data_IF_430954305218
#
_entry.id   IF_430954305218
#
_cell.length_a   1.000
_cell.length_b   1.000
_cell.length_c   1.000
_cell.angle_alpha   90.00
_cell.angle_beta   90.00
_cell.angle_gamma   90.00
#
_symmetry.space_group_name_H-M   'P 1'
#
loop_
_entity.id
_entity.type
_entity.pdbx_description
1 polymer ?
#
# COMPACT_ATOMS: atom_id res chain seq x y z
N UNK A 1 4.12 -34.97 -6.66
CA UNK A 1 5.01 -34.01 -6.71
C UNK A 1 4.03 -32.39 -6.11
N UNK A 2 4.14 -32.03 -5.03
CA UNK A 2 3.86 -30.70 -4.33
C UNK A 2 4.36 -29.46 -5.25
N UNK A 3 4.11 -28.63 -5.93
CA UNK A 3 4.21 -27.86 -6.28
C UNK A 3 4.10 -26.69 -5.31
N UNK A 4 4.71 -25.97 -4.42
CA UNK A 4 4.42 -25.41 -3.33
C UNK A 4 4.55 -23.73 -4.47
N UNK A 5 3.58 -23.15 -4.91
CA UNK A 5 3.85 -21.93 -5.12
C UNK A 5 4.28 -20.90 -4.44
N UNK A 6 5.50 -20.85 -3.85
CA UNK A 6 5.32 -19.18 -3.17
C UNK A 6 4.73 -18.05 -4.49
N UNK A 7 3.77 -17.28 -3.94
CA UNK A 7 3.89 -15.80 -4.60
C UNK A 7 4.64 -15.24 -4.37
N UNK A 8 6.07 -15.31 -4.53
CA UNK A 8 6.62 -14.23 -5.40
C UNK A 8 6.35 -13.76 -6.71
N UNK A 9 5.12 -13.43 -7.08
CA UNK A 9 4.33 -13.27 -8.67
C UNK A 9 5.08 -12.24 -9.27
N UNK A 10 5.69 -12.56 -10.60
CA UNK A 10 5.80 -11.64 -11.11
C UNK A 10 4.87 -10.08 -11.10
N UNK A 11 5.56 -9.13 -11.55
CA UNK A 11 5.11 -7.83 -11.24
C UNK A 11 3.86 -7.56 -12.52
N UNK A 12 4.10 -8.06 -13.92
CA UNK A 12 3.14 -8.44 -14.97
C UNK A 12 2.04 -8.70 -14.41
N UNK A 13 2.21 -10.19 -13.59
CA UNK A 13 0.75 -10.80 -13.83
C UNK A 13 -0.22 -10.26 -12.83
N UNK A 14 0.45 -9.00 -11.88
CA UNK A 14 -0.68 -8.62 -10.31
C UNK A 14 -0.94 -7.51 -10.62
N UNK A 15 0.21 -6.53 -11.36
CA UNK A 15 0.13 -4.69 -11.27
C UNK A 15 -0.29 -4.49 -12.93
N UNK A 16 -0.82 -3.42 -13.39
CA UNK A 16 -0.96 -2.87 -14.29
C UNK A 16 -0.19 -1.39 -14.20
N UNK A 17 0.61 -0.78 -15.34
CA UNK A 17 1.23 0.54 -15.53
C UNK A 17 0.11 1.44 -15.99
N UNK A 18 -0.43 1.89 -15.21
CA UNK A 18 -2.05 3.13 -15.68
C UNK A 18 -1.49 4.75 -15.76
N UNK A 19 -0.36 4.94 -15.24
CA UNK A 19 0.16 6.28 -15.86
C UNK A 19 1.74 6.24 -15.81
N UNK A 20 2.15 7.14 -16.83
CA UNK A 20 4.16 7.72 -16.28
C UNK A 20 4.83 7.65 -17.87
N UNK A 21 3.99 7.66 -18.85
CA UNK A 21 4.91 8.50 -20.53
C UNK A 21 6.63 7.18 -20.63
N UNK A 22 6.61 6.34 -19.74
CA UNK A 22 8.12 5.40 -19.25
C UNK A 22 8.82 5.76 -18.03
N UNK A 23 8.04 6.56 -17.26
CA UNK A 23 8.64 6.82 -16.14
C UNK A 23 8.25 5.74 -15.20
N UNK A 24 7.72 4.50 -15.26
CA UNK A 24 7.40 3.33 -14.88
C UNK A 24 7.62 2.54 -15.53
N UNK A 25 8.48 1.45 -15.03
CA UNK A 25 9.66 0.61 -15.80
C UNK A 25 9.29 -1.02 -14.95
N UNK A 26 9.03 -2.11 -15.47
CA UNK A 26 9.24 -3.28 -14.66
C UNK A 26 10.93 -3.78 -15.38
N UNK A 27 11.65 -3.85 -13.90
CA UNK A 27 12.29 -4.82 -14.68
C UNK A 27 12.91 -6.03 -13.95
N UNK A 28 14.02 -6.62 -14.08
CA UNK A 28 14.78 -7.64 -13.51
C UNK A 28 13.56 -8.68 -13.60
N UNK A 29 13.59 -9.40 -14.92
CA UNK A 29 12.12 -10.33 -15.42
C UNK A 29 11.10 -9.86 -14.65
N UNK A 30 10.25 -9.11 -13.82
CA UNK A 30 9.23 -9.13 -13.18
C UNK A 30 9.67 -8.92 -11.83
N UNK A 31 10.47 -8.80 -10.83
CA UNK A 31 11.30 -8.84 -10.22
C UNK A 31 11.16 -6.95 -9.01
N UNK A 32 11.28 -6.16 -10.37
CA UNK A 32 11.33 -4.68 -9.48
C UNK A 32 10.45 -4.33 -10.73
N UNK A 33 10.10 -3.33 -9.93
CA UNK A 33 8.96 -1.91 -10.74
C UNK A 33 10.38 -0.29 -10.10
N UNK A 34 10.08 -0.12 -11.01
CA UNK A 34 11.05 1.73 -10.85
C UNK A 34 9.72 2.54 -11.19
N UNK A 35 9.43 3.36 -10.28
CA UNK A 35 8.70 4.65 -10.83
C UNK A 35 9.22 5.88 -10.38
N UNK A 36 9.41 6.41 -11.51
CA UNK A 36 10.41 7.80 -11.37
C UNK A 36 9.33 9.22 -11.58
N UNK A 37 9.57 10.23 -11.16
CA UNK A 37 8.98 11.64 -11.76
C UNK A 37 9.81 12.13 -11.94
N UNK A 38 9.63 12.88 -13.08
CA UNK A 38 10.40 13.90 -13.76
C UNK A 38 10.10 15.41 -13.45
N UNK A 39 10.54 16.21 -14.32
CA UNK A 39 9.51 18.24 -15.05
C UNK A 39 8.44 17.49 -15.74
N UNK A 40 7.91 16.26 -16.23
CA UNK A 40 7.01 16.37 -17.27
C UNK A 40 5.82 15.33 -16.58
N UNK A 41 6.10 14.65 -15.69
CA UNK A 41 5.08 13.85 -15.40
C UNK A 41 5.54 12.61 -14.09
N UNK A 42 4.97 12.38 -13.22
CA UNK A 42 5.13 11.48 -12.67
C UNK A 42 4.61 9.69 -13.10
N UNK A 43 4.35 8.81 -12.24
CA UNK A 43 4.14 7.69 -12.62
C UNK A 43 3.70 6.45 -11.46
N UNK A 44 3.17 5.79 -12.19
CA UNK A 44 1.90 5.06 -11.37
C UNK A 44 1.51 3.41 -11.95
N UNK A 45 1.22 2.38 -11.00
CA UNK A 45 0.60 1.32 -11.06
C UNK A 45 -0.16 0.92 -10.46
N UNK A 46 -1.40 -0.05 -10.83
CA UNK A 46 -2.48 -0.45 -10.15
C UNK A 46 -2.40 -2.07 -9.94
N UNK A 47 -2.97 -2.05 -9.19
CA UNK A 47 -3.54 -4.21 -8.77
C UNK A 47 -4.69 -3.98 -9.79
N UNK A 48 -4.16 -5.18 -10.87
CA UNK A 48 -4.92 -5.94 -11.99
C UNK A 48 -6.86 -6.57 -11.49
N UNK A 49 -6.62 -6.77 -9.97
CA UNK A 49 -7.51 -7.04 -9.35
C UNK A 49 -8.20 -6.23 -8.46
N UNK A 50 -9.21 -6.24 -7.92
CA UNK A 50 -9.87 -5.42 -6.80
C UNK A 50 -9.85 -6.99 -5.68
N UNK A 51 -9.53 -6.12 -4.52
CA UNK A 51 -9.57 -7.08 -3.53
C UNK A 51 -10.51 -6.25 -2.35
N UNK A 52 -11.30 -7.06 -1.46
CA UNK A 52 -12.36 -7.20 -0.43
C UNK A 52 -11.74 -7.01 0.92
N UNK A 53 -10.43 -7.92 0.99
CA UNK A 53 -10.17 -8.23 2.48
C UNK A 53 -8.97 -9.27 2.04
N UNK A 54 -7.79 -7.98 2.48
CA UNK A 54 -6.22 -8.98 2.38
C UNK A 54 -5.19 -8.41 3.12
N UNK A 55 -4.18 -9.62 3.05
CA UNK A 55 -2.96 -9.00 3.44
C UNK A 55 -1.99 -8.58 2.23
N UNK A 56 -1.31 -7.59 2.29
CA UNK A 56 -0.22 -7.04 0.54
C UNK A 56 0.94 -6.48 1.11
N UNK A 57 1.47 -7.38 0.66
CA UNK A 57 3.17 -7.00 1.52
C UNK A 57 3.70 -6.68 0.20
N UNK A 58 4.69 -5.86 0.29
CA UNK A 58 5.83 -5.16 -0.74
C UNK A 58 6.57 -4.43 -0.26
N UNK A 59 8.56 -4.86 -0.87
CA UNK A 59 9.38 -3.93 -0.50
C UNK A 59 9.45 -2.42 -1.29
N UNK A 60 9.37 -1.39 -0.14
CA UNK A 60 9.94 -0.15 -0.61
C UNK A 60 11.33 0.35 -0.70
N UNK A 61 11.80 0.92 -1.59
CA UNK A 61 12.94 1.93 -1.22
C UNK A 61 12.88 3.30 -2.11
N UNK A 62 12.84 3.50 -0.99
CA UNK A 62 12.37 5.47 -1.24
C UNK A 62 13.72 6.53 -2.17
N UNK A 63 13.03 7.56 -2.54
CA UNK A 63 14.03 8.51 -3.29
C UNK A 63 15.22 8.94 -2.56
N UNK A 64 16.71 8.31 -2.84
CA UNK A 64 17.53 8.72 -2.28
C UNK A 64 18.15 10.19 -2.46
N UNK A 65 18.77 11.02 -1.25
CA UNK A 65 19.20 12.45 -1.50
C UNK A 65 17.94 13.74 -0.99
N UNK A 66 18.17 14.44 -1.94
CA UNK A 66 16.77 15.27 -1.84
C UNK A 66 15.75 15.06 -2.37
N UNK A 67 14.97 14.59 -1.87
CA UNK A 67 13.17 13.77 -2.03
C UNK A 67 12.35 15.16 -1.85
N UNK A 68 12.68 16.95 -1.52
CA UNK A 68 12.08 17.57 -1.31
C UNK A 68 10.49 17.85 -2.25
N UNK A 69 9.37 18.06 -1.49
CA UNK A 69 8.29 17.50 -1.86
C UNK A 69 7.45 16.59 -2.92
N UNK A 70 8.78 15.61 -2.52
CA UNK A 70 8.25 14.28 -3.56
C UNK A 70 7.15 13.14 -2.54
N UNK A 71 6.25 12.35 -3.38
CA UNK A 71 5.55 11.44 -2.60
C UNK A 71 5.59 10.42 -3.17
N UNK A 72 5.95 9.13 -2.50
CA UNK A 72 6.14 7.83 -2.92
C UNK A 72 5.14 7.14 -2.04
N UNK A 73 3.59 7.04 -2.97
CA UNK A 73 2.49 6.64 -1.87
C UNK A 73 2.92 4.96 -2.65
N UNK A 74 1.94 4.19 -1.25
CA UNK A 74 1.24 2.85 -1.40
C UNK A 74 0.27 2.97 -0.96
N UNK A 75 -1.20 2.56 -1.31
CA UNK A 75 -2.33 2.53 -0.91
C UNK A 75 -3.39 1.69 -1.26
N UNK A 76 -4.57 1.58 -0.70
CA UNK A 76 -5.64 0.88 -1.40
C UNK A 76 -6.63 2.22 -1.10
N UNK A 77 -7.82 2.10 -2.20
CA UNK A 77 -7.85 3.32 -3.00
C UNK A 77 -9.34 3.47 -3.75
N UNK A 78 -10.04 4.00 -4.34
CA UNK A 78 -10.91 4.21 -5.45
C UNK A 78 -10.38 5.13 -6.41
N UNK A 79 -10.95 5.45 -7.44
CA UNK A 79 -10.57 6.12 -8.92
C UNK A 79 -9.93 7.52 -8.56
N UNK A 80 -10.56 8.08 -7.09
CA UNK A 80 -10.52 9.77 -7.11
C UNK A 80 -9.01 10.07 -6.21
N UNK A 81 -8.12 9.10 -6.55
CA UNK A 81 -7.23 9.95 -5.26
C UNK A 81 -6.34 10.64 -5.88
N UNK A 82 -6.01 11.07 -7.55
CA UNK A 82 -5.50 12.20 -7.89
C UNK A 82 -5.78 13.68 -7.47
N UNK A 83 -5.83 14.59 -6.54
CA UNK A 83 -6.13 15.60 -6.91
C UNK A 83 -5.08 16.81 -6.64
N UNK A 84 -4.88 17.22 -7.13
CA UNK A 84 -3.64 18.42 -7.41
C UNK A 84 -3.28 19.02 -6.74
N UNK A 85 -1.87 18.24 -6.05
CA UNK A 85 -1.13 18.31 -5.46
C UNK A 85 -0.24 19.81 -5.15
N UNK A 86 -0.69 20.68 -3.98
CA UNK A 86 -0.02 21.80 -3.63
C UNK A 86 0.95 22.35 -3.03
N UNK A 87 2.40 21.08 -3.07
CA UNK A 87 3.33 21.15 -2.64
C UNK A 87 4.40 21.20 -3.95
N UNK A 88 5.01 22.36 -4.58
CA UNK A 88 5.88 22.53 -5.40
C UNK A 88 7.08 22.03 -5.04
N UNK A 89 7.57 20.96 -6.20
CA UNK A 89 8.71 19.87 -5.90
C UNK A 89 9.24 20.82 -6.65
N UNK A 90 11.47 21.05 -5.97
CA UNK A 90 12.07 21.38 -6.53
C UNK A 90 12.25 20.75 -8.12
N UNK A 91 12.16 20.82 -9.43
CA UNK A 91 12.34 20.22 -10.42
C UNK A 91 13.78 20.00 -11.04
N UNK A 92 14.68 20.61 -10.68
CA UNK A 92 15.74 20.74 -10.45
C UNK A 92 16.78 19.49 -10.59
N UNK A 93 16.27 18.76 -9.48
CA UNK A 93 16.68 17.42 -8.88
C UNK A 93 16.33 16.05 -10.05
N UNK A 94 15.31 16.24 -10.47
CA UNK A 94 14.64 15.39 -11.43
C UNK A 94 15.66 14.27 -12.35
N UNK A 95 15.61 13.27 -12.34
CA UNK A 95 14.25 12.16 -11.93
C UNK A 95 14.48 12.22 -10.71
N UNK A 96 13.24 11.65 -9.70
CA UNK A 96 13.48 11.36 -8.93
C UNK A 96 12.44 9.54 -8.62
N UNK A 97 13.74 8.67 -8.63
CA UNK A 97 13.08 7.34 -8.74
C UNK A 97 12.83 6.41 -7.05
N UNK A 98 11.86 5.92 -7.27
CA UNK A 98 11.58 4.88 -6.22
C UNK A 98 11.61 3.64 -6.68
N UNK A 99 11.48 2.37 -5.79
CA UNK A 99 12.01 0.80 -6.39
C UNK A 99 11.04 0.06 -5.54
N UNK A 100 10.23 -0.69 -5.96
CA UNK A 100 9.35 -1.81 -5.26
C UNK A 100 9.69 -2.97 -5.97
N UNK A 101 9.65 -4.16 -4.54
CA UNK A 101 9.91 -5.73 -5.04
C UNK A 101 9.13 -6.59 -4.36
N UNK A 102 9.11 -7.49 -4.38
CA UNK A 102 8.54 -8.61 -3.87
C UNK A 102 7.38 -8.38 -3.44
N UNK A 103 6.53 -8.19 -4.28
CA UNK A 103 4.84 -7.86 -4.18
C UNK A 103 4.03 -9.30 -3.79
N UNK A 104 3.34 -9.86 -2.85
CA UNK A 104 2.75 -10.75 -2.52
C UNK A 104 1.66 -10.48 -1.89
N UNK A 105 0.09 -10.82 -2.50
CA UNK A 105 -0.97 -10.44 -1.86
C UNK A 105 -1.46 -12.06 -1.64
N UNK A 106 -1.97 -11.62 -0.46
CA UNK A 106 -3.13 -12.81 0.32
C UNK A 106 -4.35 -12.07 0.73
N UNK A 107 -4.99 -12.43 -0.44
CA UNK A 107 -6.51 -11.76 -0.51
C UNK A 107 -7.65 -12.31 -1.46
N UNK A 108 -9.17 -11.88 -0.63
CA UNK A 108 -10.34 -11.34 -1.83
C UNK A 108 -10.10 -10.93 -2.58
N UNK A 109 -10.32 -11.94 -4.18
CA UNK A 109 -10.47 -11.23 -5.01
C UNK A 109 -11.79 -10.71 -5.30
N UNK A 110 -12.35 -9.73 -5.44
CA UNK A 110 -13.73 -9.15 -5.62
C UNK A 110 -14.24 -9.63 -7.32
N UNK A 111 -15.15 -10.01 -7.63
CA UNK A 111 -15.75 -9.78 -8.82
C UNK A 111 -17.08 -9.46 -8.62
N UNK A 112 -17.64 -9.60 -9.78
CA UNK A 112 -19.47 -9.16 -9.64
C UNK A 112 -20.44 -10.19 -9.45
N UNK A 113 -19.64 -11.17 -9.59
CA UNK A 113 -20.17 -12.41 -8.97
C UNK A 113 -20.11 -12.94 -7.03
N UNK A 114 -19.03 -12.20 -6.82
CA UNK A 114 -19.28 -12.05 -5.92
C UNK A 114 -17.39 -12.16 -5.09
N UNK A 115 -17.41 -12.45 -3.95
CA UNK A 115 -16.09 -13.07 -3.09
C UNK A 115 -15.37 -13.49 -3.49
N UNK A 116 -14.06 -14.06 -3.87
CA UNK A 116 -13.35 -15.17 -3.71
C UNK A 116 -13.30 -16.00 -2.41
N UNK A 117 -13.66 -15.22 -1.46
CA UNK A 117 -13.76 -15.66 0.02
C UNK A 117 -15.07 -16.26 0.30
N UNK A 118 -16.16 -16.45 -0.53
CA UNK A 118 -17.21 -16.51 -0.43
C UNK A 118 -17.66 -18.47 -0.82
N UNK A 119 -17.33 -19.24 0.09
CA UNK A 119 -17.31 -20.68 0.28
C UNK A 119 -18.07 -21.54 -0.32
N UNK A 120 -18.77 -21.10 -1.23
CA UNK A 120 -20.01 -21.80 -2.15
C UNK A 120 -18.96 -22.58 -3.47
N UNK A 121 -18.45 -22.31 -3.60
CA UNK A 121 -17.53 -23.76 -4.38
C UNK A 121 -16.71 -24.88 -3.84
N UNK A 122 -17.31 -26.22 -4.39
CA UNK A 122 -16.13 -27.41 -3.64
C UNK A 122 -14.87 -27.17 -4.70
N UNK A 123 -14.37 -26.39 -5.51
CA UNK A 123 -13.27 -26.49 -6.20
C UNK A 123 -12.15 -25.20 -5.56
N UNK A 124 -12.88 -24.18 -4.14
CA UNK A 124 -12.32 -23.36 -3.75
C UNK A 124 -10.90 -24.03 -3.03
N UNK A 125 -9.55 -23.05 -3.42
CA UNK A 125 -8.66 -23.34 -2.82
C UNK A 125 -8.39 -22.73 -1.22
N UNK A 126 -7.87 -23.57 -0.25
CA UNK A 126 -8.30 -23.10 0.76
C UNK A 126 -7.51 -22.21 0.64
N UNK A 127 -7.34 -20.91 0.82
CA UNK A 127 -6.87 -19.74 1.03
C UNK A 127 -6.52 -19.93 2.96
N UNK A 128 -5.39 -20.05 3.37
CA UNK A 128 -5.34 -19.71 4.82
C UNK A 128 -5.50 -18.53 5.34
N UNK A 129 -6.75 -18.05 5.99
CA UNK A 129 -7.20 -17.08 6.21
C UNK A 129 -6.66 -16.85 7.33
N UNK A 130 -5.74 -17.43 8.31
CA UNK A 130 -4.81 -16.61 9.57
C UNK A 130 -4.80 -15.75 9.41
N UNK A 131 -4.23 -14.82 8.21
CA UNK A 131 -3.94 -13.04 8.26
C UNK A 131 -5.46 -12.51 8.68
N UNK A 132 -6.63 -13.01 8.64
CA UNK A 132 -7.78 -12.60 8.78
C UNK A 132 -8.20 -12.50 9.69
N UNK A 133 -7.99 -13.45 11.11
CA UNK A 133 -8.07 -13.34 12.14
C UNK A 133 -6.99 -13.26 13.49
N UNK A 134 -6.09 -12.46 12.27
CA UNK A 134 -4.91 -11.82 13.28
C UNK A 134 -5.14 -11.02 13.86
N UNK A 135 -4.96 -11.28 15.60
CA UNK A 135 -5.06 -9.96 16.48
C UNK A 135 -3.56 -9.28 16.95
N UNK A 136 -3.80 -8.33 17.40
CA UNK A 136 -2.53 -7.46 17.70
C UNK A 136 -2.23 -8.47 19.17
N UNK A 137 -0.49 -9.02 18.91
CA UNK A 137 -0.29 -9.75 19.68
C UNK A 137 0.40 -8.56 21.27
N UNK A 138 0.65 -9.21 22.25
CA UNK A 138 1.01 -7.79 23.66
C UNK A 138 2.48 -6.69 23.00
N UNK A 139 3.50 -8.14 22.59
CA UNK A 139 4.47 -7.26 22.29
C UNK A 139 4.66 -6.71 20.82
N UNK A 140 3.77 -6.83 20.20
CA UNK A 140 3.46 -5.85 18.88
C UNK A 140 2.57 -4.44 19.24
N UNK A 141 1.58 -4.38 20.37
CA UNK A 141 1.07 -3.60 20.72
C UNK A 141 2.61 -2.50 21.76
N UNK A 142 3.23 -3.62 22.26
CA UNK A 142 4.50 -2.41 22.92
C UNK A 142 4.83 -1.79 22.05
N UNK A 143 5.60 -2.48 20.78
CA UNK A 143 6.13 -1.72 19.51
C UNK A 143 5.53 -0.91 19.48
N UNK A 144 4.31 -1.03 19.19
CA UNK A 144 3.35 0.10 18.55
C UNK A 144 3.53 1.45 19.37
N UNK A 145 3.62 1.38 20.50
CA UNK A 145 3.80 2.44 21.91
C UNK A 145 4.28 2.99 21.92
N UNK A 146 5.68 2.30 21.46
CA UNK A 146 7.31 3.12 21.53
C UNK A 146 7.43 3.82 20.13
N UNK A 147 6.88 3.02 19.33
CA UNK A 147 7.31 3.95 17.89
C UNK A 147 5.72 5.32 17.70
N UNK A 148 4.92 5.27 18.44
CA UNK A 148 3.86 6.66 18.71
C UNK A 148 4.87 7.16 19.57
N UNK A 149 5.16 6.78 20.49
CA UNK A 149 6.14 7.92 21.64
C UNK A 149 7.35 8.36 21.26
N UNK A 150 7.72 7.78 20.42
CA UNK A 150 9.72 8.05 19.85
C UNK A 150 9.25 8.42 18.61
N UNK A 151 8.54 8.52 17.34
CA UNK A 151 8.50 8.89 16.18
C UNK A 151 7.44 9.35 15.58
N UNK A 152 6.44 9.37 16.38
CA UNK A 152 4.98 10.40 15.71
C UNK A 152 5.19 11.89 15.80
N UNK A 153 4.82 12.42 14.92
CA UNK A 153 4.87 14.02 14.85
C UNK A 153 3.62 14.61 14.58
N UNK A 154 2.88 14.09 14.48
CA UNK A 154 1.26 14.67 14.31
C UNK A 154 0.38 13.27 14.47
N UNK A 155 -0.72 13.67 15.42
CA UNK A 155 -2.04 12.79 15.26
C UNK A 155 -3.17 13.54 14.83
N UNK A 156 -4.33 13.30 14.56
CA UNK A 156 -5.29 13.89 14.13
C UNK A 156 -6.08 13.53 15.31
N UNK A 157 -6.56 12.54 16.23
CA UNK A 157 -6.83 12.26 17.34
C UNK A 157 -6.53 13.41 18.55
N UNK A 158 -5.46 13.94 18.32
CA UNK A 158 -4.90 15.12 19.49
C UNK A 158 -5.08 16.61 18.88
N UNK A 159 -5.45 16.82 17.49
CA UNK A 159 -5.61 17.78 16.58
C UNK A 159 -6.76 18.41 16.98
N UNK A 160 -7.22 19.21 18.24
CA UNK A 160 -8.30 20.09 18.63
C UNK A 160 -8.59 21.35 17.62
N UNK A 161 -7.32 21.77 17.12
CA UNK A 161 -7.27 23.12 16.57
C UNK A 161 -7.88 22.53 15.06
N UNK A 162 -7.49 21.34 14.39
CA UNK A 162 -8.19 20.92 13.54
C UNK A 162 -9.95 20.10 13.66
N UNK A 163 -10.42 19.87 14.45
CA UNK A 163 -11.51 19.68 15.33
C UNK A 163 -12.12 20.28 16.26
N UNK A 164 -12.30 21.44 16.03
CA UNK A 164 -12.82 22.82 17.20
C UNK A 164 -14.32 21.97 17.86
N UNK A 165 -15.12 21.04 16.96
CA UNK A 165 -16.29 21.18 17.15
C UNK A 165 -16.55 19.77 17.70
N UNK A 166 -15.14 19.01 18.44
CA UNK A 166 -14.77 17.45 18.84
C UNK A 166 -14.21 16.99 17.95
N UNK A 167 -13.34 16.03 18.59
CA UNK A 167 -12.81 15.34 17.66
C UNK A 167 -14.14 13.85 17.28
N UNK A 168 -13.17 12.64 16.25
CA UNK A 168 -14.07 11.84 15.79
C UNK A 168 -14.22 10.55 16.27
N UNK A 169 -15.01 10.59 16.51
CA UNK A 169 -15.72 9.16 17.58
C UNK A 169 -14.56 7.90 17.78
N UNK A 170 -14.18 7.53 16.52
CA UNK A 170 -12.99 6.52 16.65
C UNK A 170 -11.93 7.04 17.55
N UNK A 171 -11.46 8.06 17.30
CA UNK A 171 -10.39 8.23 18.57
C UNK A 171 -11.24 8.20 20.17
N UNK A 172 -11.99 7.92 20.53
CA UNK A 172 -12.02 7.67 22.09
C UNK A 172 -12.80 6.08 22.24
N UNK A 173 -11.72 5.59 21.37
CA UNK A 173 -11.64 3.75 21.47
C UNK A 173 -9.91 3.60 22.00
N UNK A 174 -10.22 4.11 22.99
CA UNK A 174 -9.25 3.59 23.92
C UNK A 174 -8.81 1.97 24.01
N UNK A 175 -7.88 1.57 23.51
CA UNK A 175 -7.02 -0.35 23.59
C UNK A 175 -7.27 -0.41 24.88
N UNK A 176 -8.55 -1.37 25.08
CA UNK A 176 -9.00 -2.04 26.56
C UNK A 176 -8.23 -3.17 26.39
N UNK A 177 -7.39 -3.39 26.84
CA UNK A 177 -6.47 -4.62 27.16
C UNK A 177 -7.28 -6.22 27.55
#
# INVERSE_FOLDING_TARGET
MVVISAFGGKFYQGLDIIWGSGNAKILNNGELITLSLDRISGSGFQSKNEYLFGEINMQLKLVPGDSAGTVTSYYNGDDWITRDGLIKIDRTRAPFTSFFSNFNVRACVWSSSGSSCDVKSPSARPIDYKWLKKGLHVTSLERLKWVQKNYMIYNYCTDIKRFPRGLPPECAVTATT
#
